data_IF_355113749596
#
_entry.id   IF_355113749596
#
_cell.length_a   1.000
_cell.length_b   1.000
_cell.length_c   1.000
_cell.angle_alpha   90.00
_cell.angle_beta   90.00
_cell.angle_gamma   90.00
#
_symmetry.space_group_name_H-M   'P 1'
#
loop_
_entity.id
_entity.type
_entity.pdbx_description
1 polymer ?
#
# COMPACT_ATOMS: atom_id res chain seq x y z
N UNK A 1 6.43 -10.93 -24.25
CA UNK A 1 6.19 -11.10 -23.08
C UNK A 1 6.85 -9.82 -22.16
N UNK A 2 6.14 -9.38 -21.09
CA UNK A 2 6.27 -7.70 -20.71
C UNK A 2 7.41 -8.69 -19.43
N UNK A 3 9.27 -8.81 -19.74
CA UNK A 3 9.68 -8.89 -18.45
C UNK A 3 9.16 -8.21 -16.80
N UNK A 4 9.72 -9.40 -16.50
CA UNK A 4 9.02 -9.05 -14.71
C UNK A 4 10.49 -9.34 -13.79
N UNK A 5 11.11 -8.28 -13.41
CA UNK A 5 12.60 -8.72 -12.15
C UNK A 5 11.40 -8.28 -10.21
N UNK A 6 11.02 -9.09 -9.74
CA UNK A 6 10.21 -9.55 -8.90
C UNK A 6 11.26 -10.21 -7.73
N UNK A 7 11.61 -9.39 -6.76
CA UNK A 7 12.51 -9.18 -5.59
C UNK A 7 11.75 -9.34 -4.50
N UNK A 8 12.37 -10.06 -3.50
CA UNK A 8 11.97 -10.54 -1.90
C UNK A 8 13.13 -10.56 -1.23
N UNK A 9 12.76 -8.83 -0.49
CA UNK A 9 13.88 -8.17 0.83
C UNK A 9 13.99 -9.26 1.60
N UNK A 10 15.54 -9.71 2.12
CA UNK A 10 16.19 -10.49 3.34
C UNK A 10 16.96 -9.37 3.84
N UNK A 11 16.82 -9.42 5.28
CA UNK A 11 17.51 -8.52 6.28
C UNK A 11 18.05 -9.61 7.68
N UNK A 12 17.59 -10.97 7.55
CA UNK A 12 18.61 -11.73 8.62
C UNK A 12 18.59 -12.99 7.65
N UNK A 13 19.40 -13.61 8.33
CA UNK A 13 19.95 -15.48 7.71
C UNK A 13 18.74 -15.90 7.52
N UNK A 14 17.44 -15.86 8.52
CA UNK A 14 16.22 -16.60 8.54
C UNK A 14 15.62 -16.13 7.06
N UNK A 15 15.12 -14.60 7.18
CA UNK A 15 14.50 -13.95 5.87
C UNK A 15 14.94 -14.48 4.68
N UNK A 16 16.60 -14.84 4.36
CA UNK A 16 17.20 -14.95 3.48
C UNK A 16 17.03 -16.62 3.34
N UNK A 17 16.94 -17.01 4.08
CA UNK A 17 16.75 -18.67 3.51
C UNK A 17 15.39 -18.98 3.45
N UNK A 18 14.32 -18.15 3.62
CA UNK A 18 13.20 -17.89 3.54
C UNK A 18 12.75 -17.42 2.11
N UNK A 19 13.25 -17.27 1.24
CA UNK A 19 13.09 -16.54 0.19
C UNK A 19 12.49 -17.49 -0.62
N UNK A 20 11.29 -17.00 -1.38
CA UNK A 20 10.47 -18.22 -1.86
C UNK A 20 11.07 -18.08 -3.53
N UNK A 21 10.89 -19.71 -3.68
CA UNK A 21 11.72 -19.59 -5.31
C UNK A 21 10.76 -19.11 -6.37
N UNK A 22 11.67 -18.93 -7.13
CA UNK A 22 11.65 -17.87 -8.24
C UNK A 22 11.04 -16.59 -8.07
N UNK A 23 11.77 -15.85 -6.44
CA UNK A 23 11.76 -14.18 -6.75
C UNK A 23 13.14 -14.15 -6.25
N UNK A 24 13.91 -13.34 -6.94
CA UNK A 24 15.24 -12.96 -6.50
C UNK A 24 15.56 -12.60 -5.26
N UNK A 25 16.31 -12.36 -4.52
CA UNK A 25 17.20 -11.83 -3.08
C UNK A 25 17.16 -10.71 -2.86
N UNK A 26 16.65 -9.74 -2.46
CA UNK A 26 16.90 -8.03 -2.27
C UNK A 26 18.07 -7.90 -1.13
N UNK A 27 18.92 -8.29 -1.05
CA UNK A 27 20.10 -7.80 -0.14
C UNK A 27 19.91 -6.81 0.83
N UNK A 28 19.27 -6.92 1.60
CA UNK A 28 19.46 -6.06 3.25
C UNK A 28 19.88 -6.67 4.75
N UNK A 29 20.46 -7.52 4.44
CA UNK A 29 21.33 -8.02 5.72
C UNK A 29 21.88 -6.64 6.93
N UNK A 30 22.85 -6.00 6.03
CA UNK A 30 23.37 -5.12 6.84
C UNK A 30 22.49 -4.00 7.58
N UNK A 31 21.22 -4.08 7.00
CA UNK A 31 20.17 -3.45 7.81
C UNK A 31 20.63 -2.04 8.77
N UNK A 32 21.48 -1.53 7.51
CA UNK A 32 21.87 -0.06 7.71
C UNK A 32 20.91 1.03 8.77
N UNK A 33 19.92 1.17 7.98
CA UNK A 33 18.71 1.98 8.41
C UNK A 33 17.30 0.61 8.77
N UNK A 34 17.53 0.36 9.86
CA UNK A 34 16.11 -0.59 10.01
C UNK A 34 14.82 0.51 10.66
N UNK A 35 15.17 1.83 10.70
CA UNK A 35 14.07 2.80 10.94
C UNK A 35 13.33 3.03 10.24
N UNK A 36 13.82 2.98 8.38
CA UNK A 36 13.42 2.23 7.00
C UNK A 36 13.02 1.55 6.51
N UNK A 37 12.88 0.57 7.04
CA UNK A 37 12.43 -0.91 6.91
C UNK A 37 12.73 -0.99 5.27
N UNK A 38 11.60 -2.02 4.83
CA UNK A 38 11.80 -2.01 3.14
C UNK A 38 11.74 -0.90 2.42
N UNK A 39 11.55 0.41 2.53
CA UNK A 39 12.11 1.48 1.93
C UNK A 39 13.39 1.39 1.61
N UNK A 40 14.10 1.39 2.67
CA UNK A 40 15.87 1.51 2.75
C UNK A 40 16.60 0.40 1.33
N UNK A 41 16.28 -0.89 1.08
CA UNK A 41 16.97 -1.43 0.12
C UNK A 41 16.05 -0.99 -1.36
N UNK A 42 15.03 -0.97 -0.99
CA UNK A 42 13.91 -0.16 -2.56
C UNK A 42 14.76 1.29 -2.69
N UNK A 43 14.98 1.74 -1.85
CA UNK A 43 15.28 3.48 -2.23
C UNK A 43 17.21 3.00 -2.65
N UNK A 44 18.00 2.12 -2.25
CA UNK A 44 19.34 1.50 -2.65
C UNK A 44 19.19 1.41 -3.77
N UNK A 45 18.21 -0.12 -4.54
CA UNK A 45 18.10 -0.40 -5.54
C UNK A 45 17.71 0.61 -6.83
N UNK A 46 16.85 1.49 -6.15
CA UNK A 46 16.54 2.48 -7.27
C UNK A 46 17.50 3.58 -7.67
N UNK A 47 18.04 4.38 -6.71
CA UNK A 47 19.22 4.98 -6.83
C UNK A 47 20.46 4.69 -7.21
N UNK A 48 20.54 2.92 -7.05
CA UNK A 48 21.70 2.30 -8.26
C UNK A 48 21.54 2.13 -9.59
N UNK A 49 20.22 2.91 -10.26
CA UNK A 49 19.79 3.01 -11.70
C UNK A 49 19.92 1.54 -12.36
N UNK A 50 19.99 1.93 -13.91
CA UNK A 50 20.09 0.33 -14.30
C UNK A 50 18.63 -0.46 -14.71
N UNK A 51 17.59 0.42 -14.24
CA UNK A 51 16.21 -0.03 -14.85
C UNK A 51 15.86 -0.09 -16.48
N UNK A 52 15.48 -1.42 -16.46
CA UNK A 52 14.66 -1.42 -18.24
C UNK A 52 13.59 -0.98 -17.91
N UNK A 53 13.21 0.09 -19.28
CA UNK A 53 11.98 0.68 -19.37
C UNK A 53 10.80 0.19 -19.81
N UNK A 54 11.40 -1.28 -20.71
CA UNK A 54 10.69 -1.91 -21.47
C UNK A 54 9.97 -3.36 -20.11
N UNK A 55 10.42 -3.41 -18.85
CA UNK A 55 9.99 -4.32 -17.78
C UNK A 55 9.57 -3.75 -16.76
N UNK A 56 8.79 -4.74 -15.94
CA UNK A 56 8.48 -4.46 -14.66
C UNK A 56 9.70 -4.66 -13.42
N UNK A 57 8.92 -4.09 -12.23
CA UNK A 57 9.97 -3.77 -10.84
C UNK A 57 8.99 -4.20 -9.70
N UNK A 58 9.12 -5.41 -9.08
CA UNK A 58 8.59 -5.56 -7.81
C UNK A 58 9.48 -6.08 -6.43
N UNK A 59 9.16 -5.36 -5.33
CA UNK A 59 9.86 -5.41 -4.01
C UNK A 59 9.24 -6.04 -3.18
N UNK A 60 9.07 -6.79 -2.37
CA UNK A 60 8.09 -7.98 -1.43
C UNK A 60 8.65 -7.75 -0.22
N UNK A 61 8.23 -7.32 1.02
CA UNK A 61 8.71 -8.05 2.04
C UNK A 61 8.74 -9.52 2.06
N UNK A 62 9.10 -9.95 3.15
CA UNK A 62 9.38 -11.11 3.63
C UNK A 62 8.21 -11.87 3.90
N UNK A 63 7.22 -11.09 4.32
CA UNK A 63 5.60 -11.46 4.59
C UNK A 63 4.97 -11.72 3.31
N UNK A 64 5.25 -11.88 2.27
CA UNK A 64 4.56 -11.43 0.80
C UNK A 64 3.43 -12.63 1.08
N UNK A 65 4.27 -13.92 0.88
CA UNK A 65 3.68 -15.10 0.58
C UNK A 65 2.89 -15.34 1.48
N UNK A 66 3.27 -15.65 3.23
CA UNK A 66 2.21 -15.48 3.57
C UNK A 66 0.93 -14.49 4.30
N UNK A 67 1.28 -13.79 3.68
CA UNK A 67 0.12 -12.25 3.63
C UNK A 67 -0.80 -12.32 2.36
N UNK A 68 -0.51 -13.36 1.10
CA UNK A 68 -0.77 -12.94 0.04
C UNK A 68 -1.64 -14.36 -0.50
N UNK A 69 -0.77 -15.30 -0.24
CA UNK A 69 -0.89 -16.95 -0.60
C UNK A 69 -0.48 -16.94 -1.79
N UNK A 70 0.32 -15.76 -2.39
CA UNK A 70 1.03 -16.00 -3.90
C UNK A 70 2.57 -16.20 -3.93
N UNK A 71 2.60 -17.46 -4.75
CA UNK A 71 4.14 -17.73 -5.09
C UNK A 71 4.53 -16.50 -6.67
N UNK A 72 5.92 -16.94 -7.21
CA UNK A 72 6.44 -15.99 -8.10
C UNK A 72 5.92 -16.36 -9.25
N UNK A 73 5.34 -17.77 -9.25
CA UNK A 73 5.08 -18.07 -10.55
C UNK A 73 3.46 -17.75 -10.74
N UNK A 74 2.39 -17.56 -10.00
CA UNK A 74 1.17 -16.81 -9.89
C UNK A 74 1.53 -14.82 -10.27
N UNK A 75 2.31 -14.47 -9.31
CA UNK A 75 2.70 -12.83 -9.87
C UNK A 75 2.98 -13.02 -11.32
N UNK A 76 4.04 -13.94 -11.80
CA UNK A 76 4.55 -13.89 -13.25
C UNK A 76 3.49 -13.72 -14.34
N UNK A 77 2.59 -14.79 -13.81
CA UNK A 77 1.45 -15.12 -14.51
C UNK A 77 0.44 -14.49 -14.53
N UNK A 78 0.10 -13.47 -13.81
CA UNK A 78 -0.58 -12.13 -13.91
C UNK A 78 0.13 -10.82 -14.84
N UNK A 79 1.26 -11.19 -14.44
CA UNK A 79 2.35 -9.85 -15.29
C UNK A 79 1.99 -10.05 -16.87
N UNK A 80 2.05 -11.17 -17.05
CA UNK A 80 1.95 -11.45 -18.61
C UNK A 80 0.50 -11.75 -19.26
N UNK A 81 -0.50 -11.83 -18.28
CA UNK A 81 -1.60 -12.16 -18.67
C UNK A 81 -2.24 -10.81 -19.11
N UNK A 82 -1.63 -9.36 -18.25
CA UNK A 82 -1.73 -7.94 -18.50
C UNK A 82 -1.45 -7.86 -19.78
N UNK A 83 0.01 -8.32 -19.92
CA UNK A 83 0.46 -8.25 -21.74
C UNK A 83 1.21 -6.52 -21.84
N UNK A 84 0.78 -5.79 -20.88
CA UNK A 84 1.38 -4.81 -20.95
C UNK A 84 0.77 -3.48 -20.78
N UNK A 85 -0.39 -4.15 -20.98
CA UNK A 85 -1.15 -2.89 -20.88
C UNK A 85 -1.79 -1.91 -19.11
N UNK A 86 -1.25 -2.23 -18.80
CA UNK A 86 -1.03 -1.61 -17.32
C UNK A 86 -0.04 -0.83 -16.51
N UNK A 87 0.19 0.17 -16.08
CA UNK A 87 2.17 0.79 -15.47
C UNK A 87 1.70 0.33 -14.30
N UNK A 88 0.78 -0.35 -13.48
CA UNK A 88 0.70 -0.85 -12.14
C UNK A 88 0.33 -1.90 -11.62
N UNK A 89 0.72 -2.88 -11.34
CA UNK A 89 0.01 -4.13 -10.94
C UNK A 89 -0.53 -4.46 -9.49
N UNK A 90 -1.26 -4.66 -8.98
CA UNK A 90 -1.50 -4.57 -7.33
C UNK A 90 -2.05 -5.97 -6.52
N UNK A 91 -1.21 -6.42 -5.93
CA UNK A 91 -1.19 -7.39 -5.09
C UNK A 91 -1.82 -7.25 -3.52
N UNK A 92 -2.70 -6.23 -3.34
CA UNK A 92 -2.54 -6.36 -2.00
C UNK A 92 -3.99 -6.95 -1.58
N UNK A 93 -3.51 -7.76 -0.87
CA UNK A 93 -4.60 -8.75 0.28
C UNK A 93 -5.80 -7.74 1.57
N UNK A 94 -6.00 -8.36 1.94
CA UNK A 94 -7.21 -7.96 3.20
C UNK A 94 -8.24 -6.91 2.43
N UNK A 95 -8.83 -7.38 2.01
CA UNK A 95 -10.26 -7.10 1.34
C UNK A 95 -11.28 -5.82 1.93
N UNK A 96 -11.39 -6.67 3.27
CA UNK A 96 -11.64 -5.91 4.52
C UNK A 96 -11.40 -4.73 4.54
N UNK A 97 -9.70 -4.61 4.94
CA UNK A 97 -9.44 -3.63 5.28
C UNK A 97 -9.30 -2.34 4.18
N UNK A 98 -9.36 -2.96 2.41
CA UNK A 98 -10.06 -1.58 1.47
C UNK A 98 -11.02 -1.27 1.55
N UNK A 99 -11.87 -2.40 1.90
CA UNK A 99 -13.34 -1.68 1.40
C UNK A 99 -14.40 -0.99 2.65
N UNK A 100 -14.02 -1.28 3.78
CA UNK A 100 -14.39 -0.55 5.24
C UNK A 100 -14.09 0.81 4.96
N UNK A 101 -12.80 1.14 5.58
CA UNK A 101 -12.13 2.59 5.14
C UNK A 101 -12.59 3.86 4.03
N UNK A 102 -12.77 4.75 4.06
CA UNK A 102 -13.04 6.10 2.67
C UNK A 102 -11.40 5.97 2.25
N UNK A 103 -10.43 5.69 2.82
CA UNK A 103 -9.27 5.48 2.15
C UNK A 103 -8.68 4.87 2.57
N UNK A 104 -7.15 4.66 2.00
CA UNK A 104 -5.73 4.22 3.32
C UNK A 104 -5.13 4.66 4.03
N UNK A 105 -5.53 5.99 4.24
CA UNK A 105 -5.03 7.06 5.30
C UNK A 105 -5.95 6.43 6.55
N UNK A 106 -7.18 7.23 6.30
CA UNK A 106 -8.30 6.60 7.17
C UNK A 106 -8.22 5.18 8.06
N UNK A 107 -7.97 3.91 7.27
CA UNK A 107 -7.70 2.84 7.45
C UNK A 107 -6.00 2.72 8.44
N UNK A 108 -5.11 3.36 8.47
CA UNK A 108 -4.25 3.61 8.83
C UNK A 108 -4.76 4.58 10.25
N UNK A 109 -5.32 5.15 10.53
CA UNK A 109 -5.36 6.00 11.55
C UNK A 109 -6.16 4.93 12.04
N UNK A 110 -7.14 4.09 11.98
CA UNK A 110 -7.87 3.19 12.60
C UNK A 110 -6.97 1.76 13.15
N UNK A 111 -5.73 2.22 12.37
CA UNK A 111 -4.59 0.90 13.25
C UNK A 111 -4.12 1.43 14.00
N UNK A 112 -3.22 2.54 14.18
CA UNK A 112 -2.55 3.20 14.62
C UNK A 112 -2.78 4.60 14.81
N UNK A 113 -3.29 4.96 16.43
CA UNK A 113 -3.77 6.13 16.90
C UNK A 113 -3.02 7.22 16.88
N UNK A 114 -3.65 8.73 16.70
CA UNK A 114 -2.90 9.94 16.33
C UNK A 114 -2.27 10.18 14.61
N UNK A 115 -2.05 8.78 14.10
CA UNK A 115 -1.68 9.44 12.82
C UNK A 115 -2.43 9.57 11.84
N UNK A 116 -3.40 10.00 12.09
CA UNK A 116 -4.22 11.13 10.78
C UNK A 116 -4.13 11.97 10.21
N UNK A 117 -3.01 13.24 11.42
CA UNK A 117 -2.60 14.58 10.81
C UNK A 117 -0.89 14.43 10.15
N UNK A 118 -0.64 13.38 10.73
CA UNK A 118 0.78 13.16 10.29
C UNK A 118 0.67 12.28 8.50
N UNK A 119 -0.33 11.62 8.53
CA UNK A 119 -0.78 11.45 6.92
C UNK A 119 -1.17 11.79 6.12
N UNK A 120 -2.07 12.93 6.33
CA UNK A 120 -2.52 14.55 5.79
C UNK A 120 -1.51 15.34 5.27
N UNK A 121 -0.41 15.57 6.14
CA UNK A 121 0.71 16.68 5.81
C UNK A 121 1.59 15.48 4.91
N UNK A 122 2.21 14.59 5.32
CA UNK A 122 2.61 13.94 4.50
C UNK A 122 2.35 13.93 3.06
N UNK A 123 0.81 13.80 3.24
CA UNK A 123 0.26 13.54 1.48
C UNK A 123 -0.08 14.97 1.05
N UNK A 124 -0.01 16.14 1.68
CA UNK A 124 -0.01 17.26 1.03
C UNK A 124 1.53 17.64 0.57
N UNK A 125 2.53 16.90 1.65
CA UNK A 125 3.81 17.17 1.13
C UNK A 125 4.20 16.64 0.17
N UNK A 126 3.80 15.24 -0.56
CA UNK A 126 3.89 14.42 -1.41
C UNK A 126 3.20 15.28 -2.96
N UNK A 127 2.19 15.53 -2.77
CA UNK A 127 1.35 16.09 -3.58
C UNK A 127 0.43 17.24 -3.40
N UNK A 128 1.19 18.49 -3.60
CA UNK A 128 0.79 20.23 -3.12
C UNK A 128 -0.08 20.14 -4.15
N UNK A 129 -1.25 20.34 -3.11
CA UNK A 129 -2.80 20.89 -3.49
C UNK A 129 -3.33 19.93 -3.49
N UNK A 130 -3.57 18.32 -3.24
CA UNK A 130 -4.41 17.80 -3.20
C UNK A 130 -5.44 17.93 -2.07
N UNK A 131 -6.95 17.82 -2.61
CA UNK A 131 -8.00 17.59 -1.67
C UNK A 131 -7.51 16.29 -0.63
N UNK A 132 -6.95 16.36 0.40
CA UNK A 132 -6.95 15.11 1.22
C UNK A 132 -8.58 14.80 1.39
N UNK A 133 -9.05 15.67 2.22
CA UNK A 133 -10.49 15.43 3.09
C UNK A 133 -11.36 14.77 1.89
N UNK A 134 -11.08 15.34 0.16
CA UNK A 134 -11.84 14.09 -0.41
C UNK A 134 -11.77 12.81 -0.96
N UNK A 135 -10.11 12.75 -0.37
CA UNK A 135 -9.50 10.85 -1.34
C UNK A 135 -10.75 9.65 -0.64
N UNK A 136 -11.06 9.47 -1.55
CA UNK A 136 -11.67 7.95 -1.79
C UNK A 136 -11.04 6.94 -2.60
N UNK A 137 -10.39 6.17 -2.24
CA UNK A 137 -9.96 4.79 -2.51
C UNK A 137 -10.44 3.35 -2.22
N UNK A 138 -10.17 2.72 -3.43
CA UNK A 138 -11.19 1.26 -3.84
C UNK A 138 -10.21 0.08 -4.02
N UNK A 139 -10.28 -0.98 -4.09
CA UNK A 139 -9.58 -2.07 -4.12
C UNK A 139 -9.10 -1.58 -6.06
N UNK A 140 -9.23 -1.01 -6.88
CA UNK A 140 -8.44 -0.70 -7.81
C UNK A 140 -7.05 0.36 -7.76
N UNK A 141 -7.09 0.93 -6.52
CA UNK A 141 -6.32 1.69 -6.28
C UNK A 141 -5.68 1.75 -4.65
N UNK A 142 -6.07 0.81 -4.09
CA UNK A 142 -5.22 0.39 -2.44
C UNK A 142 -3.99 -0.43 -2.72
N UNK A 143 -3.00 -0.14 -2.08
CA UNK A 143 -1.43 -0.95 -2.09
C UNK A 143 -1.25 -0.84 -0.39
N UNK A 144 -1.42 -2.01 -0.23
CA UNK A 144 -0.84 -2.53 1.07
C UNK A 144 0.55 -3.10 1.35
N UNK A 145 1.45 -2.67 1.99
CA UNK A 145 2.97 -3.41 2.23
C UNK A 145 3.80 -3.26 0.92
N UNK A 146 3.88 -1.97 0.21
CA UNK A 146 4.16 -2.06 -1.23
C UNK A 146 4.29 -3.20 -2.45
N UNK A 147 3.42 -4.12 -1.83
CA UNK A 147 3.00 -5.29 -2.94
C UNK A 147 2.33 -4.84 -4.13
N UNK A 148 2.75 -4.31 -4.94
CA UNK A 148 3.25 -4.13 -6.38
C UNK A 148 4.04 -4.09 -7.33
N UNK A 149 3.59 -3.99 -8.35
CA UNK A 149 4.99 -4.62 -9.47
C UNK A 149 4.86 -3.66 -10.86
N UNK A 150 5.36 -2.71 -10.79
CA UNK A 150 5.22 -1.57 -11.60
C UNK A 150 6.33 -1.35 -12.84
N UNK A 151 5.95 -0.59 -13.85
CA UNK A 151 7.29 -0.23 -14.63
C UNK A 151 8.27 1.05 -14.29
N UNK A 152 9.36 1.28 -14.79
CA UNK A 152 10.30 2.07 -14.25
C UNK A 152 9.65 3.17 -14.22
N UNK A 153 8.92 4.07 -14.58
CA UNK A 153 8.48 5.74 -14.71
C UNK A 153 7.30 5.53 -12.98
N UNK A 154 6.75 4.29 -12.72
CA UNK A 154 6.16 4.62 -11.86
C UNK A 154 6.78 4.45 -10.53
N UNK A 155 7.99 3.78 -10.38
CA UNK A 155 9.36 3.99 -9.36
C UNK A 155 9.68 4.83 -9.26
N UNK A 156 10.48 5.29 -10.79
CA UNK A 156 10.70 6.92 -10.08
C UNK A 156 10.58 7.65 -9.76
N UNK A 157 8.51 8.07 -9.85
CA UNK A 157 7.97 8.83 -9.41
C UNK A 157 7.74 8.73 -7.66
N UNK A 158 7.05 7.52 -7.15
CA UNK A 158 7.01 7.08 -6.24
C UNK A 158 8.83 7.70 -5.15
N UNK A 159 9.36 7.14 -5.83
CA UNK A 159 10.66 7.16 -4.87
C UNK A 159 11.07 8.88 -5.11
N UNK A 160 10.49 9.57 -5.83
CA UNK A 160 10.83 11.33 -5.73
C UNK A 160 9.60 11.41 -4.47
N UNK A 161 8.85 11.01 -4.87
CA UNK A 161 7.65 11.57 -3.49
C UNK A 161 7.97 10.58 -2.11
N UNK A 162 8.06 9.37 -2.50
CA UNK A 162 9.33 9.01 -1.20
C UNK A 162 10.34 9.83 -0.35
N UNK A 163 11.34 10.33 -1.73
CA UNK A 163 12.28 11.68 -0.51
C UNK A 163 12.26 12.48 -0.39
N UNK A 164 10.68 13.20 -0.85
CA UNK A 164 10.71 14.12 0.12
C UNK A 164 10.33 14.24 1.81
N UNK A 165 9.76 12.80 1.78
CA UNK A 165 9.45 12.80 3.11
C UNK A 165 10.38 12.33 3.66
N UNK A 166 11.66 11.45 3.15
CA UNK A 166 12.70 11.11 3.43
C UNK A 166 13.62 12.38 4.21
N UNK A 167 13.91 13.48 2.96
CA UNK A 167 14.28 14.52 3.41
C UNK A 167 14.01 15.48 4.30
N UNK A 168 12.76 15.44 5.08
CA UNK A 168 12.31 15.94 6.53
C UNK A 168 12.23 15.20 7.40
N UNK A 169 12.26 13.68 7.58
CA UNK A 169 12.42 13.14 8.59
C UNK A 169 13.68 12.79 8.48
N UNK A 170 14.82 13.22 8.11
CA UNK A 170 16.09 12.82 8.38
C UNK A 170 16.38 14.15 8.54
N UNK A 171 16.11 15.58 8.05
CA UNK A 171 16.75 16.47 8.54
C UNK A 171 16.33 17.13 10.33
N UNK A 172 14.92 16.33 10.46
CA UNK A 172 14.55 16.91 11.42
C UNK A 172 14.30 18.32 11.89
N UNK A 173 14.24 19.09 13.39
CA UNK A 173 13.64 19.88 13.54
C UNK A 173 12.24 20.55 13.46
N UNK A 174 11.22 20.35 13.19
CA UNK A 174 9.72 20.51 12.75
C UNK A 174 9.10 19.04 13.58
N UNK A 175 8.11 19.63 13.80
CA UNK A 175 6.98 19.21 14.98
C UNK A 175 6.70 17.56 13.65
N UNK A 176 6.62 18.13 12.53
CA UNK A 176 5.91 16.81 11.44
C UNK A 176 6.97 15.99 11.53
N UNK A 177 8.73 16.25 11.43
CA UNK A 177 9.74 15.49 11.47
C UNK A 177 9.77 14.57 12.75
N UNK A 178 9.35 14.91 13.70
CA UNK A 178 9.26 14.75 15.06
C UNK A 178 8.10 13.42 14.81
N UNK A 179 6.93 13.82 14.71
CA UNK A 179 5.89 12.67 14.19
C UNK A 179 6.35 12.00 13.16
N UNK A 180 7.16 12.08 12.09
CA UNK A 180 7.32 10.85 11.06
C UNK A 180 8.05 9.52 11.94
N UNK A 181 8.94 10.61 13.04
CA UNK A 181 10.30 9.87 13.62
C UNK A 181 9.61 9.23 14.98
N UNK A 182 8.48 9.08 15.26
CA UNK A 182 7.68 8.88 16.92
C UNK A 182 7.03 7.37 16.11
N UNK A 183 7.56 6.21 16.86
CA UNK A 183 7.16 4.96 16.77
C UNK A 183 5.70 4.98 17.49
N UNK A 184 4.75 4.12 16.63
CA UNK A 184 3.26 3.52 16.50
C UNK A 184 3.39 2.55 16.88
N UNK A 185 2.52 1.96 17.85
CA UNK A 185 2.03 0.56 18.13
C UNK A 185 1.59 0.01 16.77
N UNK A 186 2.62 -1.23 16.61
CA UNK A 186 2.83 -2.58 15.49
C UNK A 186 3.14 -3.71 16.14
N UNK A 187 2.30 -4.80 15.95
CA UNK A 187 2.62 -6.03 16.36
C UNK A 187 3.95 -5.84 17.61
N UNK A 188 3.28 -5.60 18.29
CA UNK A 188 4.03 -5.85 19.71
C UNK A 188 5.42 -5.31 19.90
N UNK A 189 5.63 -4.55 19.16
CA UNK A 189 7.35 -3.56 19.04
C UNK A 189 7.28 -2.36 18.31
N UNK A 190 6.45 -1.75 17.81
CA UNK A 190 6.42 -0.58 17.60
C UNK A 190 7.25 -0.04 16.25
N UNK A 191 7.14 0.82 15.75
CA UNK A 191 7.96 1.02 14.35
C UNK A 191 7.54 2.54 14.46
N UNK A 192 8.40 3.29 13.71
CA UNK A 192 8.53 5.01 13.09
C UNK A 192 7.13 5.10 12.15
N UNK A 193 6.78 6.64 12.45
CA UNK A 193 5.42 6.59 11.86
C UNK A 193 5.50 6.61 10.25
N UNK A 194 6.93 7.52 9.87
CA UNK A 194 7.13 7.32 8.34
C UNK A 194 7.26 5.72 7.37
N UNK A 195 7.36 5.04 8.42
CA UNK A 195 7.17 3.79 7.87
C UNK A 195 5.69 3.20 7.02
N UNK A 196 4.97 3.60 7.88
CA UNK A 196 3.39 3.38 7.32
C UNK A 196 3.03 4.47 6.23
N UNK A 197 3.74 6.25 6.37
CA UNK A 197 3.44 6.84 5.48
C UNK A 197 4.24 6.65 4.41
N UNK A 198 5.25 6.01 4.14
CA UNK A 198 5.81 5.69 2.86
C UNK A 198 5.04 4.17 2.04
N UNK A 199 4.87 3.08 2.96
CA UNK A 199 3.91 1.82 2.67
C UNK A 199 2.21 2.89 1.96
N UNK A 200 2.16 3.89 1.76
CA UNK A 200 0.54 4.67 1.64
C UNK A 200 0.99 5.72 0.12
N UNK A 201 2.27 5.87 -0.05
CA UNK A 201 2.73 6.76 -1.85
C UNK A 201 1.63 6.25 -2.46
N UNK A 202 2.03 5.10 -3.13
CA UNK A 202 1.68 4.36 -3.98
C UNK A 202 0.13 4.38 -3.78
N UNK A 203 -0.26 4.23 -3.28
CA UNK A 203 -2.02 4.42 -3.19
C UNK A 203 -2.32 5.86 -3.05
N UNK A 204 -1.24 6.92 -2.57
CA UNK A 204 -1.77 8.41 -3.14
C UNK A 204 -1.65 8.91 -4.25
N UNK A 205 -0.51 8.15 -4.98
CA UNK A 205 -0.07 8.54 -6.15
C UNK A 205 -1.70 7.90 -7.32
N UNK A 206 -1.98 6.66 -6.97
CA UNK A 206 -2.81 5.85 -7.98
C UNK A 206 -4.15 6.72 -7.86
N UNK A 207 -4.68 7.26 -6.60
CA UNK A 207 -5.80 8.10 -6.06
C UNK A 207 -5.79 9.70 -6.88
N UNK A 208 -4.57 10.17 -6.44
CA UNK A 208 -4.24 11.51 -6.86
C UNK A 208 -4.56 11.39 -8.63
N UNK A 209 -3.46 10.83 -9.31
CA UNK A 209 -3.21 10.86 -10.64
C UNK A 209 -4.08 9.92 -11.76
N UNK A 210 -4.66 10.40 -12.63
CA UNK A 210 -5.28 9.71 -13.51
C UNK A 210 -4.41 9.14 -14.86
N UNK A 211 -3.22 9.75 -14.60
CA UNK A 211 -2.20 8.91 -15.49
C UNK A 211 -1.64 7.92 -15.02
N UNK A 212 -1.83 7.21 -14.52
CA UNK A 212 -1.28 5.53 -13.96
C UNK A 212 -2.64 4.73 -14.48
N UNK A 213 -2.49 4.02 -15.34
CA UNK A 213 -2.85 2.50 -15.40
C UNK A 213 -2.67 1.47 -14.52
N UNK A 214 -3.75 1.20 -13.57
CA UNK A 214 -3.53 0.43 -12.51
C UNK A 214 -4.30 -1.33 -12.84
N UNK A 215 -4.04 -2.17 -12.68
CA UNK A 215 -4.86 -3.48 -12.14
C UNK A 215 -4.49 -4.10 -11.26
N UNK A 216 -5.48 -4.88 -10.33
CA UNK A 216 -5.60 -5.13 -9.38
C UNK A 216 -5.55 -6.80 -9.46
N UNK A 217 -4.67 -7.52 -9.15
CA UNK A 217 -5.02 -8.44 -8.49
C UNK A 217 -6.16 -8.98 -7.70
N UNK A 218 -7.73 -9.82 -8.08
CA UNK A 218 -8.16 -9.98 -7.24
C UNK A 218 -8.58 -10.10 -5.73
N UNK A 219 -8.57 -9.25 -4.89
CA UNK A 219 -8.05 -8.90 -3.78
C UNK A 219 -9.37 -9.71 -2.75
N UNK A 220 -10.24 -9.89 -3.49
CA UNK A 220 -11.49 -10.91 -2.37
C UNK A 220 -10.88 -12.73 -2.61
N UNK A 221 -10.43 -12.82 -3.26
CA UNK A 221 -9.11 -14.02 -3.65
C UNK A 221 -8.01 -14.49 -2.71
N UNK A 222 -7.95 -13.13 -2.09
CA UNK A 222 -6.30 -13.47 -0.89
C UNK A 222 -7.28 -13.19 0.39
N UNK A 223 -6.19 -13.60 1.27
CA UNK A 223 -6.65 -13.48 2.31
C UNK A 223 -6.75 -12.03 3.10
N UNK A 224 -8.24 -12.22 3.94
CA UNK A 224 -8.35 -11.15 4.54
C UNK A 224 -7.91 -11.00 6.36
N UNK A 225 -8.45 -9.98 6.80
CA UNK A 225 -7.35 -9.49 7.30
C UNK A 225 -7.56 -10.48 9.02
N UNK A 226 -8.78 -11.02 9.31
CA UNK A 226 -9.52 -12.01 10.40
C UNK A 226 -9.73 -10.96 11.42
N UNK A 227 -10.26 -9.65 10.93
CA UNK A 227 -11.27 -8.98 11.54
C UNK A 227 -12.39 -9.24 11.69
N UNK A 228 -13.35 -8.67 12.67
CA UNK A 228 -14.72 -8.82 12.57
C UNK A 228 -15.29 -8.69 11.48
N UNK A 229 -14.76 -7.58 10.52
CA UNK A 229 -15.19 -7.14 9.50
C UNK A 229 -15.56 -8.63 8.03
N UNK A 230 -14.71 -9.47 8.30
CA UNK A 230 -14.60 -10.93 7.21
C UNK A 230 -15.98 -11.14 7.79
N UNK A 231 -16.68 -11.48 8.48
CA UNK A 231 -18.11 -11.77 8.72
C UNK A 231 -19.23 -10.87 8.07
N UNK A 232 -18.87 -10.17 7.27
CA UNK A 232 -19.70 -9.42 6.35
C UNK A 232 -19.22 -9.06 4.84
N UNK A 233 -18.93 -10.35 4.57
CA UNK A 233 -18.39 -9.79 2.68
C UNK A 233 -19.05 -9.52 1.58
N UNK A 234 -20.52 -9.37 1.89
CA UNK A 234 -21.51 -8.75 1.15
C UNK A 234 -21.24 -7.37 1.42
N UNK A 235 -21.70 -7.21 2.39
CA UNK A 235 -21.48 -5.66 2.53
C UNK A 235 -20.19 -5.04 2.13
N UNK A 236 -18.81 -5.89 2.43
CA UNK A 236 -17.52 -5.19 1.63
C UNK A 236 -17.54 -5.26 0.69
N UNK A 237 -17.85 -6.14 -0.04
CA UNK A 237 -18.21 -5.98 -1.63
C UNK A 237 -19.13 -4.86 -2.03
N UNK A 238 -20.27 -4.39 -1.13
CA UNK A 238 -20.98 -3.18 -1.83
C UNK A 238 -20.12 -1.87 -1.14
N UNK A 239 -19.25 -1.78 -0.37
CA UNK A 239 -19.05 -1.18 -0.04
C UNK A 239 -17.67 -0.30 -0.68
N UNK A 240 -17.11 -1.18 -1.59
CA UNK A 240 -16.05 -1.51 -2.52
C UNK A 240 -16.33 -0.60 -3.71
N UNK A 241 -17.37 -1.47 -4.57
CA UNK A 241 -18.53 -1.35 -5.50
C UNK A 241 -18.82 0.39 -5.53
N UNK A 242 -19.72 0.76 -3.86
CA UNK A 242 -19.99 2.53 -3.88
C UNK A 242 -18.46 3.32 -4.31
N UNK A 243 -17.54 3.08 -3.63
CA UNK A 243 -16.52 3.87 -4.04
C UNK A 243 -16.00 3.86 -5.53
N UNK A 244 -15.83 2.45 -6.32
CA UNK A 244 -15.71 2.25 -7.65
C UNK A 244 -16.57 3.28 -8.58
N UNK A 245 -18.03 2.89 -8.05
CA UNK A 245 -18.97 3.88 -8.82
C UNK A 245 -18.68 5.37 -8.61
N UNK A 246 -18.51 6.36 -7.57
CA UNK A 246 -18.05 7.20 -6.92
C UNK A 246 -16.64 8.03 -7.96
N UNK A 247 -16.00 6.90 -7.88
CA UNK A 247 -14.62 7.47 -8.63
C UNK A 247 -14.21 7.45 -9.60
N UNK A 248 -15.65 6.57 -10.19
CA UNK A 248 -15.65 6.52 -12.19
C UNK A 248 -17.07 8.04 -12.36
N UNK A 249 -17.70 8.43 -11.34
CA UNK A 249 -19.38 8.79 -12.01
C UNK A 249 -19.18 10.35 -11.52
N UNK A 250 -18.40 10.07 -9.87
CA UNK A 250 -18.05 11.70 -9.40
C UNK A 250 -19.72 11.86 -8.58
N UNK A 251 -20.65 10.80 -8.62
CA UNK A 251 -22.30 10.88 -8.00
C UNK A 251 -21.95 11.26 -6.78
N UNK A 252 -22.22 12.44 -5.88
CA UNK A 252 -22.19 11.89 -4.10
C UNK A 252 -23.38 10.89 -3.80
N UNK A 253 -24.37 10.62 -4.29
CA UNK A 253 -25.26 9.22 -3.73
C UNK A 253 -24.96 8.25 -3.37
N UNK A 254 -23.57 8.14 -4.49
CA UNK A 254 -22.58 6.96 -4.10
C UNK A 254 -22.14 6.55 -2.44
N UNK A 255 -21.57 7.92 -2.42
CA UNK A 255 -20.76 8.43 -1.00
C UNK A 255 -22.03 8.29 -0.01
N UNK A 256 -22.72 8.91 -0.34
CA UNK A 256 -23.79 8.87 1.11
C UNK A 256 -24.37 7.71 1.20
N UNK A 257 -24.43 6.83 -0.02
CA UNK A 257 -25.03 5.32 0.53
C UNK A 257 -23.77 4.41 1.18
N UNK A 258 -22.52 4.78 1.05
CA UNK A 258 -21.19 4.22 1.44
C UNK A 258 -21.30 4.64 2.85
N UNK A 259 -21.51 5.57 3.00
CA UNK A 259 -21.49 6.20 4.40
C UNK A 259 -22.83 5.60 5.52
N UNK A 260 -23.65 5.81 4.66
CA UNK A 260 -24.88 4.77 5.21
C UNK A 260 -24.17 3.41 5.63
N UNK A 261 -24.29 2.28 4.33
CA UNK A 261 -24.23 1.25 5.02
C UNK A 261 -22.82 0.57 5.75
N UNK A 262 -21.83 1.78 5.81
CA UNK A 262 -20.70 1.24 6.20
C UNK A 262 -21.40 1.83 8.08
N UNK A 263 -22.24 2.75 8.55
CA UNK A 263 -22.89 3.47 9.62
C UNK A 263 -23.42 1.59 10.29
N UNK A 264 -24.35 1.78 9.44
CA UNK A 264 -25.11 0.43 9.86
C UNK A 264 -24.01 -1.02 10.12
N UNK A 265 -23.11 -1.53 9.50
CA UNK A 265 -22.02 -2.12 9.71
C UNK A 265 -21.55 -1.67 11.11
N UNK A 266 -21.12 -0.58 11.53
CA UNK A 266 -20.79 -0.22 12.94
C UNK A 266 -21.52 -0.61 14.06
N UNK A 267 -22.21 -0.11 13.85
CA UNK A 267 -23.33 -0.59 14.89
C UNK A 267 -23.81 -1.92 15.33
N UNK A 268 -23.62 -2.76 14.44
CA UNK A 268 -23.71 -4.51 14.08
C UNK A 268 -22.59 -4.89 14.81
N UNK A 269 -21.52 -4.40 14.56
CA UNK A 269 -19.83 -4.35 15.06
C UNK A 269 -19.83 -4.40 16.64
N UNK A 270 -20.45 -3.23 17.33
CA UNK A 270 -20.35 -2.84 18.46
C UNK A 270 -21.27 -3.51 19.48
N UNK A 271 -22.62 -4.07 18.98
CA UNK A 271 -24.06 -4.95 19.41
C UNK A 271 -23.32 -6.51 20.03
N UNK A 272 -22.56 -6.48 18.73
CA UNK A 272 -21.49 -8.03 18.67
C UNK A 272 -20.42 -7.91 19.94
N UNK A 273 -20.13 -6.89 20.09
CA UNK A 273 -18.90 -7.05 21.10
C UNK A 273 -19.46 -6.44 22.46
N UNK A 274 -20.69 -6.60 23.04
CA UNK A 274 -21.67 -6.35 23.73
C UNK A 274 -22.17 -7.77 24.19
#
# INVERSE_FOLDING_TARGET
MPHAFIHQIFYSPETRDSVAPGFAGLDNLRNERPDWREYWPIRKFLLAGGLREEAYYGFFSPKFVAKTGLDAARVKSFVEQDGGASDVLLFSPFFDQIAYPVNIFEQGAMQHADTLETFKEAALCAVPGIDFDSLVMDSTNTVFCNFFVARPAFWRQWLELCERIFAIAEKGGTDFARRLNENTNHDGGGAPTKVFVIERIASLMLAAGRQWKARAFNPQGLPWSGSALCQFPLEMTFLDALKIAYARQRHPQYLDAFHRLRGLLGESLEQAKS
#
